data_IF_279717565930
#
_entry.id   IF_279717565930
#
_cell.length_a   1.000
_cell.length_b   1.000
_cell.length_c   1.000
_cell.angle_alpha   90.00
_cell.angle_beta   90.00
_cell.angle_gamma   90.00
#
_symmetry.space_group_name_H-M   'P 1'
#
loop_
_entity.id
_entity.type
_entity.pdbx_description
1 polymer ?
#
# COMPACT_ATOMS: atom_id res chain seq x y z
N UNK A 1 -13.63 -19.39 -3.19
CA UNK A 1 -14.24 -18.19 -4.27
C UNK A 1 -13.15 -16.69 -3.59
N UNK A 2 -12.63 -16.18 -4.69
CA UNK A 2 -12.58 -14.62 -4.41
C UNK A 2 -13.55 -13.12 -4.13
N UNK A 3 -13.93 -12.89 -2.89
CA UNK A 3 -14.40 -11.54 -2.87
C UNK A 3 -13.85 -10.28 -2.77
N UNK A 4 -14.62 -8.90 -3.67
CA UNK A 4 -13.95 -7.77 -3.16
C UNK A 4 -14.28 -7.06 -2.15
N UNK A 5 -13.85 -6.02 -1.88
CA UNK A 5 -14.44 -4.93 -1.12
C UNK A 5 -14.28 -4.34 -2.29
N UNK A 6 -15.14 -3.01 -2.85
CA UNK A 6 -15.68 -2.11 -3.54
C UNK A 6 -14.87 -1.24 -3.92
N UNK A 7 -13.44 -0.80 -3.44
CA UNK A 7 -12.02 -0.58 -3.09
C UNK A 7 -10.92 -1.35 -3.82
N UNK A 8 -11.20 -2.66 -4.18
CA UNK A 8 -10.45 -3.56 -4.81
C UNK A 8 -10.72 -4.57 -5.46
N UNK A 9 -11.01 -4.04 -5.88
CA UNK A 9 -12.15 -4.92 -7.42
C UNK A 9 -11.01 -5.46 -8.81
N UNK A 10 -10.36 -4.65 -8.87
CA UNK A 10 -9.31 -4.61 -10.33
C UNK A 10 -8.47 -5.69 -9.35
N UNK A 11 -7.89 -5.53 -8.31
CA UNK A 11 -7.22 -6.36 -7.85
C UNK A 11 -7.70 -7.56 -7.77
N UNK A 12 -8.67 -8.24 -6.98
CA UNK A 12 -9.64 -9.78 -6.42
C UNK A 12 -9.70 -10.02 -7.79
N UNK A 13 -10.15 -8.97 -9.49
CA UNK A 13 -10.14 -9.94 -10.51
C UNK A 13 -8.89 -10.93 -10.85
N UNK A 14 -7.44 -9.46 -10.56
CA UNK A 14 -6.58 -10.45 -11.34
C UNK A 14 -5.57 -11.45 -10.12
N UNK A 15 -6.46 -10.92 -9.28
CA UNK A 15 -5.92 -12.52 -8.27
C UNK A 15 -6.75 -14.09 -8.37
N UNK A 16 -7.94 -13.73 -9.14
CA UNK A 16 -8.96 -14.91 -9.32
C UNK A 16 -8.55 -15.66 -10.56
N UNK A 17 -7.73 -14.36 -11.69
CA UNK A 17 -6.73 -15.21 -12.42
C UNK A 17 -5.90 -15.56 -12.76
N UNK A 18 -5.08 -15.41 -11.59
CA UNK A 18 -3.84 -15.54 -11.04
C UNK A 18 -3.72 -17.14 -10.52
N UNK A 19 -4.80 -17.30 -9.75
CA UNK A 19 -5.26 -18.51 -8.95
C UNK A 19 -6.23 -19.18 -9.42
N UNK A 20 -6.60 -19.12 -10.60
CA UNK A 20 -7.99 -19.91 -11.71
C UNK A 20 -9.40 -20.06 -10.58
N UNK A 21 -9.25 -18.97 -9.32
CA UNK A 21 -10.45 -19.07 -8.11
C UNK A 21 -11.66 -18.35 -8.78
N UNK A 22 -13.19 -19.01 -8.74
CA UNK A 22 -14.16 -17.98 -9.09
C UNK A 22 -14.05 -16.78 -8.25
N UNK A 23 -14.38 -15.67 -9.17
CA UNK A 23 -14.96 -14.40 -8.36
C UNK A 23 -16.21 -14.65 -8.13
N UNK A 24 -16.45 -14.05 -6.78
CA UNK A 24 -17.84 -13.57 -6.25
C UNK A 24 -18.15 -11.91 -6.54
N UNK A 25 -19.37 -11.78 -6.92
CA UNK A 25 -20.43 -10.52 -7.67
C UNK A 25 -20.36 -10.44 -5.85
N UNK A 26 -20.05 -8.76 -5.39
CA UNK A 26 -20.40 -8.04 -4.29
C UNK A 26 -21.41 -7.83 -4.12
N UNK A 27 -22.53 -7.00 -3.53
CA UNK A 27 -23.17 -5.73 -3.98
C UNK A 27 -22.64 -4.37 -2.79
N UNK A 28 -23.17 -3.63 -2.87
CA UNK A 28 -22.49 -2.33 -1.95
C UNK A 28 -23.97 -1.80 -2.32
N UNK A 29 -24.95 -1.38 -1.20
CA UNK A 29 -25.55 -0.58 -0.77
C UNK A 29 -25.57 0.15 0.16
N UNK A 30 -26.34 1.46 0.61
CA UNK A 30 -26.65 2.17 1.38
C UNK A 30 -27.93 2.58 1.95
N UNK A 31 -28.30 2.24 3.34
CA UNK A 31 -29.72 2.72 3.88
C UNK A 31 -29.72 4.27 3.75
N UNK A 32 -30.81 5.02 3.96
CA UNK A 32 -31.19 6.45 4.35
C UNK A 32 -30.86 6.96 5.26
N UNK A 33 -30.27 6.18 6.45
CA UNK A 33 -29.47 6.50 7.50
C UNK A 33 -27.85 6.85 7.52
N UNK A 34 -27.79 6.67 5.97
CA UNK A 34 -26.23 6.99 5.91
C UNK A 34 -25.42 5.27 6.28
N UNK A 35 -26.04 3.91 6.99
CA UNK A 35 -25.64 2.89 7.04
C UNK A 35 -25.26 2.34 5.74
N UNK A 36 -23.64 2.12 5.49
CA UNK A 36 -23.39 0.79 4.29
C UNK A 36 -23.93 -0.60 5.22
N UNK A 37 -24.02 -1.72 3.37
CA UNK A 37 -24.67 -2.62 3.75
C UNK A 37 -23.52 -3.59 2.61
N UNK A 38 -23.02 -4.52 2.82
CA UNK A 38 -21.99 -5.35 1.61
C UNK A 38 -22.82 -6.39 1.66
N UNK A 39 -22.98 -6.99 0.64
CA UNK A 39 -23.54 -8.64 0.74
C UNK A 39 -22.85 -9.28 -0.89
N UNK A 40 -22.81 -11.14 -0.30
CA UNK A 40 -22.24 -11.45 -0.98
C UNK A 40 -23.45 -12.61 -2.07
N UNK A 41 -24.21 -12.86 -2.85
CA UNK A 41 -26.07 -13.10 -2.57
C UNK A 41 -25.13 -14.57 -3.53
N UNK A 42 -24.21 -14.51 -4.57
CA UNK A 42 -23.71 -15.26 -5.31
C UNK A 42 -22.50 -16.26 -4.70
N UNK A 43 -22.21 -16.01 -3.52
CA UNK A 43 -20.94 -16.80 -2.97
C UNK A 43 -21.55 -18.02 -2.62
N UNK A 44 -20.27 -19.52 -2.92
CA UNK A 44 -21.17 -20.64 -2.90
C UNK A 44 -19.53 -21.49 -2.60
N UNK A 45 -19.62 -22.25 -1.17
CA UNK A 45 -18.54 -23.06 -1.29
C UNK A 45 -18.10 -22.89 0.00
N UNK A 46 -17.07 -23.88 0.55
CA UNK A 46 -16.13 -23.26 2.08
C UNK A 46 -14.91 -22.89 2.37
N UNK A 47 -14.22 -22.07 1.06
CA UNK A 47 -13.40 -21.54 1.22
C UNK A 47 -13.55 -20.44 0.50
N UNK A 48 -13.26 -19.24 1.59
CA UNK A 48 -13.42 -17.70 1.29
C UNK A 48 -12.38 -16.85 0.89
N UNK A 49 -11.72 -16.20 -0.39
CA UNK A 49 -10.06 -15.18 -0.12
C UNK A 49 -11.06 -13.64 0.03
N UNK A 50 -11.58 -13.26 0.97
CA UNK A 50 -11.54 -11.51 1.21
C UNK A 50 -10.89 -10.65 1.00
N UNK A 51 -10.77 -10.10 -0.12
CA UNK A 51 -9.76 -8.86 -0.71
C UNK A 51 -10.01 -7.73 -0.23
N UNK A 52 -9.92 -6.73 0.65
CA UNK A 52 -10.62 -5.64 0.99
C UNK A 52 -9.46 -4.25 1.53
N UNK A 53 -9.05 -3.63 0.52
CA UNK A 53 -7.81 -2.56 1.11
C UNK A 53 -9.44 -1.74 2.21
N UNK A 54 -8.90 -0.99 3.02
CA UNK A 54 -9.16 0.11 4.32
C UNK A 54 -8.85 1.05 3.99
N UNK A 55 -8.84 2.15 3.28
CA UNK A 55 -8.68 3.24 3.06
C UNK A 55 -9.17 3.99 3.66
N UNK A 56 -10.54 3.83 4.14
CA UNK A 56 -11.75 4.85 4.82
C UNK A 56 -12.38 3.95 6.03
N UNK A 57 -13.17 4.72 6.70
CA UNK A 57 -13.91 3.74 7.79
C UNK A 57 -14.82 2.88 7.16
N UNK A 58 -15.48 3.77 5.98
CA UNK A 58 -16.40 2.78 5.31
C UNK A 58 -16.03 1.26 4.96
N UNK A 59 -14.75 1.34 3.97
CA UNK A 59 -14.02 0.53 4.02
C UNK A 59 -13.46 -0.81 5.13
N UNK A 60 -13.84 0.32 6.49
CA UNK A 60 -13.50 -1.16 7.68
C UNK A 60 -14.69 -1.86 8.06
N UNK A 61 -15.91 -0.92 7.87
CA UNK A 61 -17.20 -1.39 7.75
C UNK A 61 -17.86 -2.86 7.04
N UNK A 62 -17.45 -2.38 5.80
CA UNK A 62 -17.62 -3.10 4.22
C UNK A 62 -16.72 -4.59 4.69
N UNK A 63 -15.63 -4.56 5.25
CA UNK A 63 -14.38 -5.48 5.52
C UNK A 63 -15.29 -6.61 6.18
N UNK A 64 -15.62 -6.01 7.57
CA UNK A 64 -15.84 -6.97 8.77
C UNK A 64 -17.73 -7.63 7.99
N UNK A 65 -18.47 -6.87 7.56
CA UNK A 65 -19.72 -6.96 6.59
C UNK A 65 -19.67 -8.45 5.06
N UNK A 66 -18.26 -8.12 4.81
CA UNK A 66 -17.54 -9.19 3.98
C UNK A 66 -17.62 -10.18 4.21
N UNK A 67 -16.99 -10.60 5.38
CA UNK A 67 -15.86 -11.64 6.28
C UNK A 67 -17.61 -12.37 6.48
N UNK A 68 -18.45 -11.50 7.34
CA UNK A 68 -19.78 -12.43 8.31
C UNK A 68 -20.28 -12.61 7.05
N UNK A 69 -20.83 -11.99 5.91
CA UNK A 69 -21.51 -12.71 4.86
C UNK A 69 -21.28 -13.82 3.94
N UNK A 70 -19.93 -14.10 3.84
CA UNK A 70 -19.39 -15.43 3.40
C UNK A 70 -19.29 -16.26 4.17
N UNK A 71 -19.17 -16.24 5.76
CA UNK A 71 -19.65 -17.24 6.69
C UNK A 71 -21.03 -17.55 6.75
N UNK A 72 -21.83 -16.31 7.09
CA UNK A 72 -23.52 -17.03 6.95
C UNK A 72 -23.73 -17.92 5.24
N UNK A 73 -23.12 -17.89 4.38
CA UNK A 73 -22.95 -18.28 3.52
C UNK A 73 -22.69 -19.54 2.96
N UNK A 74 -21.67 -19.97 4.22
CA UNK A 74 -21.40 -20.82 4.55
C UNK A 74 -19.57 -21.24 3.94
N UNK A 75 -19.06 -20.25 4.29
CA UNK A 75 -17.64 -19.95 4.23
C UNK A 75 -17.25 -20.88 5.49
N UNK A 76 -16.23 -22.32 5.51
CA UNK A 76 -15.96 -22.78 6.60
C UNK A 76 -14.42 -22.10 7.17
N UNK A 77 -13.73 -21.70 6.14
CA UNK A 77 -12.34 -21.39 6.00
C UNK A 77 -12.38 -19.55 5.31
N UNK A 78 -12.00 -18.85 6.38
CA UNK A 78 -11.93 -17.09 5.51
C UNK A 78 -10.35 -16.78 5.27
N UNK A 79 -9.96 -16.46 4.36
CA UNK A 79 -8.09 -15.55 4.22
C UNK A 79 -9.05 -14.23 3.52
N UNK A 80 -8.28 -13.51 4.73
CA UNK A 80 -8.80 -12.03 4.42
C UNK A 80 -7.22 -11.36 3.79
N UNK A 81 -7.39 -10.73 2.55
CA UNK A 81 -6.05 -10.06 1.99
C UNK A 81 -6.60 -8.57 2.04
N UNK A 82 -5.38 -8.29 3.05
CA UNK A 82 -5.57 -6.48 3.44
C UNK A 82 -4.43 -5.85 2.26
N UNK A 83 -4.89 -5.42 1.27
CA UNK A 83 -3.72 -4.75 0.24
C UNK A 83 -3.32 -3.69 0.63
N UNK A 84 -3.78 -2.69 1.54
CA UNK A 84 -3.40 -1.59 1.99
C UNK A 84 -4.20 -1.68 3.63
N UNK A 85 -3.49 -1.59 4.61
CA UNK A 85 -4.03 -1.24 5.84
C UNK A 85 -4.00 0.19 6.30
N UNK A 86 -5.57 0.55 6.29
CA UNK A 86 -5.36 2.10 7.32
C UNK A 86 -5.11 1.71 8.42
N UNK A 87 -4.72 2.70 9.32
CA UNK A 87 -4.84 3.17 10.71
C UNK A 87 -3.42 2.59 10.78
N UNK A 88 -2.62 1.18 10.05
CA UNK A 88 -1.29 0.56 10.46
C UNK A 88 -0.42 1.84 10.92
N UNK A 89 -0.03 3.11 10.51
CA UNK A 89 0.84 4.44 10.94
C UNK A 89 0.85 4.32 12.21
N UNK A 90 -0.19 4.13 12.62
CA UNK A 90 -0.62 4.08 14.39
C UNK A 90 -0.03 2.67 15.03
N UNK A 91 0.47 2.09 14.82
CA UNK A 91 1.36 1.09 15.74
C UNK A 91 1.65 1.15 17.31
N UNK A 92 1.43 2.07 17.55
CA UNK A 92 2.06 2.37 19.04
C UNK A 92 1.54 3.45 19.29
N UNK A 93 0.88 4.30 20.66
CA UNK A 93 0.54 5.45 21.47
C UNK A 93 1.88 6.27 21.19
N UNK A 94 1.81 7.37 20.42
CA UNK A 94 2.39 8.47 20.70
C UNK A 94 2.57 9.49 21.70
N UNK A 95 1.42 9.62 22.16
CA UNK A 95 0.87 10.38 23.44
C UNK A 95 0.32 9.69 24.60
N UNK A 96 0.24 10.08 25.63
CA UNK A 96 -0.70 9.62 26.84
C UNK A 96 -2.27 9.28 26.33
N UNK A 97 -2.80 8.19 26.62
CA UNK A 97 -4.16 8.58 26.29
C UNK A 97 -4.68 8.18 24.89
N UNK A 98 -3.64 7.74 23.92
CA UNK A 98 -3.75 7.59 22.49
C UNK A 98 -3.96 6.24 22.26
N UNK A 99 -4.86 5.76 21.82
CA UNK A 99 -5.08 4.14 21.30
C UNK A 99 -3.42 3.99 20.34
N UNK A 100 -3.29 2.80 20.28
CA UNK A 100 -2.41 1.84 19.15
C UNK A 100 -3.56 1.24 18.30
N UNK A 101 -4.12 2.00 16.88
CA UNK A 101 -5.37 2.05 15.53
C UNK A 101 -5.24 0.54 15.74
N UNK A 102 -4.07 0.26 15.05
CA UNK A 102 -3.14 -0.53 14.29
C UNK A 102 -3.39 -1.81 14.90
N UNK A 103 -3.64 -2.08 16.37
CA UNK A 103 -4.05 -2.95 16.99
C UNK A 103 -5.72 -3.11 17.26
N UNK A 104 -6.24 -2.19 17.32
CA UNK A 104 -7.42 -2.13 17.45
C UNK A 104 -7.95 -2.58 16.57
N UNK A 105 -7.72 -2.19 15.21
CA UNK A 105 -8.49 -3.08 13.71
C UNK A 105 -8.16 -3.90 13.01
N UNK A 106 -6.32 -4.60 13.65
CA UNK A 106 -6.23 -5.49 13.76
C UNK A 106 -7.54 -6.97 14.75
N UNK A 107 -7.29 -6.56 15.89
CA UNK A 107 -8.35 -7.24 16.75
C UNK A 107 -9.70 -7.86 16.19
N UNK A 108 -10.10 -7.18 15.77
CA UNK A 108 -11.54 -6.53 14.80
C UNK A 108 -11.77 -7.06 13.90
N UNK A 109 -10.59 -7.35 12.69
CA UNK A 109 -10.44 -7.83 11.58
C UNK A 109 -10.11 -9.77 11.93
N UNK A 110 -9.53 -9.84 13.07
CA UNK A 110 -9.51 -11.50 13.42
C UNK A 110 -10.76 -11.89 13.97
N UNK A 111 -11.57 -11.17 14.15
CA UNK A 111 -12.93 -11.90 14.47
C UNK A 111 -13.88 -12.94 13.54
N UNK A 112 -13.58 -12.00 12.14
CA UNK A 112 -14.21 -12.70 11.30
C UNK A 112 -13.59 -14.04 10.19
N UNK A 113 -12.30 -14.16 10.28
CA UNK A 113 -11.15 -14.61 9.62
C UNK A 113 -10.56 -15.55 10.28
N UNK A 114 -9.63 -16.79 9.25
CA UNK A 114 -9.08 -17.79 9.72
C UNK A 114 -7.33 -17.46 9.69
N UNK A 115 -6.67 -16.38 8.91
CA UNK A 115 -5.81 -15.69 8.54
C UNK A 115 -6.12 -14.55 7.66
N UNK A 116 -4.96 -13.92 7.84
CA UNK A 116 -4.81 -12.30 7.27
C UNK A 116 -3.47 -12.64 6.18
N UNK A 117 -3.76 -12.41 5.03
CA UNK A 117 -2.24 -11.53 4.34
C UNK A 117 -2.60 -9.73 4.03
N UNK A 118 -1.13 -9.55 4.11
CA UNK A 118 -1.07 -8.48 4.95
C UNK A 118 0.15 -7.64 3.65
N UNK A 119 -0.26 -6.70 2.43
CA UNK A 119 1.01 -6.63 1.44
C UNK A 119 1.92 -5.01 1.81
N UNK A 120 2.66 -5.13 2.54
CA UNK A 120 4.18 -3.86 2.70
C UNK A 120 3.10 -3.07 4.30
N UNK A 121 2.89 -3.87 5.33
CA UNK A 121 2.19 -2.83 5.76
C UNK A 121 3.32 -1.77 6.61
N UNK A 122 2.64 -0.70 6.76
CA UNK A 122 4.30 0.61 7.32
C UNK A 122 4.91 -0.11 8.18
N UNK A 123 4.49 -0.82 9.05
CA UNK A 123 5.35 -1.45 10.18
C UNK A 123 5.20 -3.03 10.29
N UNK A 124 6.18 -3.60 9.81
CA UNK A 124 6.00 -5.67 10.32
C UNK A 124 5.15 -5.89 11.01
N UNK A 125 5.91 -5.50 12.40
CA UNK A 125 5.46 -6.20 13.45
C UNK A 125 4.26 -6.08 13.83
N UNK A 126 3.11 -4.95 12.90
CA UNK A 126 1.34 -4.92 12.76
C UNK A 126 0.98 -5.99 12.69
N UNK A 127 1.69 -7.40 12.25
CA UNK A 127 0.87 -8.40 11.51
C UNK A 127 0.98 -9.28 13.03
N UNK A 128 1.61 -8.96 14.40
CA UNK A 128 1.83 -9.50 15.33
C UNK A 128 0.39 -8.91 16.45
N UNK A 129 -0.17 -7.70 15.98
CA UNK A 129 -1.25 -7.56 16.56
C UNK A 129 -2.96 -8.64 16.12
N UNK A 130 -2.80 -9.06 15.41
CA UNK A 130 -3.51 -9.96 14.90
C UNK A 130 -3.95 -11.15 15.53
N UNK A 131 -5.45 -12.24 15.95
CA UNK A 131 -5.81 -12.75 17.05
C UNK A 131 -5.37 -14.40 15.71
N UNK A 132 -5.14 -13.98 14.71
CA UNK A 132 -5.42 -15.15 13.91
C UNK A 132 -4.32 -15.17 13.19
N UNK A 133 -3.18 -16.32 12.19
CA UNK A 133 -2.18 -16.21 11.64
C UNK A 133 -2.01 -14.97 10.77
N UNK A 134 -1.14 -14.57 11.01
CA UNK A 134 -0.71 -13.17 9.64
C UNK A 134 0.32 -13.12 8.99
N UNK A 135 0.32 -12.96 7.73
CA UNK A 135 1.69 -13.17 6.94
C UNK A 135 1.17 -11.58 6.18
N UNK A 136 3.13 -11.07 6.09
CA UNK A 136 3.43 -9.86 5.68
C UNK A 136 3.90 -10.31 4.18
N UNK A 137 3.75 -9.75 3.39
CA UNK A 137 3.88 -9.53 1.16
C UNK A 137 5.13 -8.98 1.18
N UNK A 138 5.79 -8.76 0.91
CA UNK A 138 6.74 -7.69 0.18
C UNK A 138 6.43 -7.60 -1.45
N UNK A 139 5.84 -6.98 -2.02
CA UNK A 139 5.19 -6.70 -3.37
C UNK A 139 5.89 -5.01 -3.88
N UNK A 140 6.96 -4.77 -3.17
CA UNK A 140 8.18 -3.65 -4.08
C UNK A 140 8.38 -4.09 -5.17
N UNK A 141 8.83 -5.14 -5.80
CA UNK A 141 9.80 -5.79 -6.55
C UNK A 141 8.76 -5.43 -7.70
N UNK A 142 7.41 -5.33 -7.71
CA UNK A 142 6.10 -5.30 -9.22
C UNK A 142 6.61 -3.70 -9.48
N UNK A 143 7.40 -2.70 -8.68
CA UNK A 143 7.48 -1.50 -8.74
C UNK A 143 8.68 -1.33 -10.24
N UNK A 144 9.48 -2.07 -10.28
CA UNK A 144 10.40 -1.80 -11.50
C UNK A 144 9.66 -1.73 -12.67
N UNK A 145 8.92 -3.04 -12.85
CA UNK A 145 8.43 -3.65 -13.78
C UNK A 145 7.55 -2.40 -14.74
N UNK A 146 7.11 -0.99 -14.93
CA UNK A 146 6.65 0.12 -15.34
C UNK A 146 7.51 0.51 -15.68
N UNK A 147 8.57 0.90 -15.17
CA UNK A 147 10.21 2.16 -15.26
C UNK A 147 10.30 1.87 -16.56
N UNK A 148 10.35 3.12 -17.01
CA UNK A 148 11.53 2.99 -18.17
C UNK A 148 12.77 2.68 -18.14
N UNK A 149 13.76 2.82 -19.50
CA UNK A 149 14.70 2.42 -19.18
C UNK A 149 15.23 3.78 -19.26
N UNK A 150 15.99 3.92 -17.82
CA UNK A 150 16.90 4.69 -17.27
C UNK A 150 18.52 4.73 -17.29
N UNK A 151 18.91 6.30 -17.45
CA UNK A 151 20.38 5.81 -17.43
C UNK A 151 21.03 6.99 -16.43
N UNK A 152 22.16 6.24 -15.87
CA UNK A 152 22.66 6.70 -14.34
C UNK A 152 22.29 6.49 -13.20
N UNK A 153 20.56 5.44 -12.94
CA UNK A 153 19.87 5.24 -12.31
C UNK A 153 20.29 5.54 -10.80
N UNK A 154 19.15 6.44 -9.90
CA UNK A 154 19.29 6.33 -8.83
C UNK A 154 18.01 5.94 -8.29
N UNK A 155 18.16 4.83 -7.23
CA UNK A 155 16.77 5.13 -6.39
C UNK A 155 17.33 5.38 -4.86
N UNK A 156 16.18 6.72 -4.80
CA UNK A 156 16.21 7.29 -3.38
C UNK A 156 15.26 7.55 -2.58
N UNK A 157 15.17 6.89 -1.18
CA UNK A 157 14.48 7.02 -0.49
C UNK A 157 14.15 7.97 0.53
N UNK A 158 12.89 8.19 0.77
CA UNK A 158 12.70 9.88 1.62
C UNK A 158 13.15 9.95 2.91
N UNK A 159 13.47 8.74 3.54
CA UNK A 159 14.28 8.80 4.15
C UNK A 159 15.03 7.27 4.85
N UNK A 160 15.77 7.11 6.25
CA UNK A 160 16.39 5.77 6.10
C UNK A 160 14.99 4.13 6.30
N UNK A 161 14.49 4.98 6.75
CA UNK A 161 13.12 3.88 6.92
C UNK A 161 12.56 2.89 6.03
N UNK A 162 12.82 4.14 4.72
CA UNK A 162 12.02 3.10 3.14
C UNK A 162 13.41 2.80 2.38
N UNK A 163 14.34 2.72 3.06
CA UNK A 163 15.78 2.42 2.15
C UNK A 163 15.39 0.55 1.96
N UNK A 164 14.89 -0.29 2.64
CA UNK A 164 14.72 -1.29 1.72
C UNK A 164 13.74 -1.31 0.94
N UNK A 165 12.78 -0.72 0.56
CA UNK A 165 11.76 -1.03 -0.33
C UNK A 165 12.35 -0.36 -1.54
N UNK A 166 13.43 0.52 -1.34
CA UNK A 166 14.17 1.35 -2.51
C UNK A 166 14.92 0.30 -3.27
N UNK A 167 15.87 -0.43 -2.04
CA UNK A 167 16.86 -1.84 -2.28
C UNK A 167 15.97 -2.72 -3.12
N UNK A 168 15.01 -3.36 -3.04
CA UNK A 168 13.85 -4.45 -3.58
C UNK A 168 13.37 -4.08 -4.87
N UNK A 169 13.46 -2.83 -5.07
CA UNK A 169 12.61 -2.64 -6.62
C UNK A 169 14.11 -2.25 -7.43
N UNK A 170 15.45 -1.47 -6.78
CA UNK A 170 16.42 -1.60 -7.78
C UNK A 170 17.24 -3.32 -8.19
N UNK A 171 16.86 -4.23 -7.16
CA UNK A 171 17.13 -5.08 -7.27
C UNK A 171 16.16 -5.78 -8.49
N UNK A 172 15.04 -5.73 -8.59
CA UNK A 172 14.12 -6.15 -9.76
C UNK A 172 14.15 -5.29 -10.53
N UNK A 173 14.68 -4.43 -10.84
CA UNK A 173 15.15 -3.74 -11.90
C UNK A 173 16.25 -3.77 -12.20
N UNK A 174 17.19 -4.36 -12.07
CA UNK A 174 18.45 -4.97 -12.05
C UNK A 174 19.85 -3.87 -12.62
N UNK A 175 19.81 -2.66 -12.12
CA UNK A 175 20.92 -1.76 -12.83
C UNK A 175 19.97 -0.22 -11.51
N UNK A 176 21.63 0.21 -10.92
CA UNK A 176 21.38 1.79 -10.21
C UNK A 176 22.10 1.23 -9.02
N UNK A 177 21.83 2.34 -8.33
CA UNK A 177 22.39 2.75 -7.52
C UNK A 177 21.12 3.12 -5.95
N UNK A 178 21.22 2.51 -4.75
CA UNK A 178 20.54 3.36 -3.87
C UNK A 178 21.05 4.00 -2.95
N UNK A 179 20.26 4.78 -2.37
CA UNK A 179 20.40 6.12 -1.29
C UNK A 179 19.13 6.82 -0.59
N UNK A 180 19.35 7.07 0.26
CA UNK A 180 18.24 8.12 0.93
C UNK A 180 18.73 9.62 1.43
N UNK A 181 17.08 10.33 1.92
CA UNK A 181 17.44 10.96 2.39
C UNK A 181 17.81 11.16 3.97
N UNK A 182 18.72 12.11 3.96
CA UNK A 182 19.06 12.32 6.04
C UNK A 182 17.83 13.60 5.94
N UNK A 183 17.15 13.27 7.22
CA UNK A 183 16.50 14.41 7.96
C UNK A 183 16.87 14.96 8.90
N UNK A 184 17.21 16.35 9.04
CA UNK A 184 17.90 16.86 10.54
C UNK A 184 16.52 17.56 10.55
N UNK A 185 16.32 17.51 12.01
CA UNK A 185 15.39 17.91 12.76
C UNK A 185 15.79 19.41 13.61
N UNK A 186 15.84 20.72 13.29
CA UNK A 186 16.22 21.27 14.08
C UNK A 186 15.18 21.51 15.35
N UNK A 187 15.90 21.50 16.41
CA UNK A 187 15.04 21.32 18.05
C UNK A 187 14.88 22.56 18.36
N UNK A 188 14.85 23.33 17.83
CA UNK A 188 14.70 25.07 18.30
C UNK A 188 13.73 26.42 17.51
N UNK A 189 13.92 25.28 16.19
CA UNK A 189 12.74 26.06 15.24
C UNK A 189 11.79 24.75 14.93
N UNK A 190 11.94 23.65 15.55
CA UNK A 190 11.14 22.84 14.76
C UNK A 190 11.18 22.04 12.79
N UNK A 191 12.24 23.36 12.56
CA UNK A 191 12.16 22.94 11.13
C UNK A 191 12.78 21.74 10.47
N UNK A 192 11.97 21.00 9.40
CA UNK A 192 12.77 19.86 8.97
C UNK A 192 13.57 20.32 7.85
N UNK A 193 15.05 20.49 7.59
CA UNK A 193 15.88 20.23 6.44
C UNK A 193 15.67 18.66 5.88
N UNK A 194 15.64 18.79 4.74
CA UNK A 194 15.64 17.00 3.98
C UNK A 194 17.24 17.44 3.57
N UNK A 195 18.02 16.40 3.42
CA UNK A 195 19.35 16.72 2.90
C UNK A 195 19.59 15.42 2.13
N UNK A 196 19.66 15.09 0.87
CA UNK A 196 20.00 13.88 0.14
C UNK A 196 21.68 13.37 0.35
N UNK A 197 21.54 12.08 0.71
CA UNK A 197 22.76 12.21 1.48
C UNK A 197 24.39 12.51 0.32
N UNK A 198 25.60 12.42 0.53
CA UNK A 198 26.31 12.76 -0.58
C UNK A 198 26.42 12.12 -1.71
N UNK A 199 25.59 11.39 -2.21
CA UNK A 199 25.23 11.02 -3.52
C UNK A 199 25.07 12.11 -4.41
N UNK A 200 26.04 11.77 -5.73
CA UNK A 200 26.31 12.83 -6.67
C UNK A 200 24.57 12.43 -7.49
N UNK A 201 23.56 13.50 -8.14
CA UNK A 201 22.54 13.51 -8.23
C UNK A 201 22.38 14.23 -9.80
N UNK A 202 23.60 14.91 -9.74
CA UNK A 202 23.50 15.64 -11.36
C UNK A 202 23.59 15.12 -12.38
N UNK A 203 22.68 15.01 -13.79
CA UNK A 203 22.60 14.53 -14.71
C UNK A 203 22.20 13.00 -14.65
N UNK A 204 21.73 12.79 -13.43
CA UNK A 204 21.08 11.39 -13.53
C UNK A 204 19.79 11.25 -13.30
N UNK A 205 19.04 10.44 -13.72
CA UNK A 205 17.73 9.93 -13.45
C UNK A 205 17.29 9.10 -11.97
N UNK A 206 16.06 9.66 -11.48
CA UNK A 206 15.90 9.70 -10.22
C UNK A 206 14.53 8.56 -9.64
N UNK A 207 14.32 7.92 -9.19
CA UNK A 207 13.33 7.21 -8.60
C UNK A 207 13.28 7.48 -7.16
N UNK A 208 12.45 7.88 -6.98
CA UNK A 208 12.02 8.22 -5.35
C UNK A 208 11.07 7.16 -5.04
N UNK A 209 11.68 6.15 -3.78
CA UNK A 209 10.32 5.22 -3.82
C UNK A 209 10.48 5.58 -2.28
N UNK A 210 9.21 4.96 -1.82
CA UNK A 210 8.27 4.88 -0.69
C UNK A 210 7.13 3.76 -0.51
N UNK A 211 6.96 3.38 0.85
CA UNK A 211 6.11 2.63 1.20
C UNK A 211 4.45 3.19 0.58
N UNK A 212 4.39 4.45 1.17
CA UNK A 212 3.11 5.21 1.00
C UNK A 212 3.18 6.57 0.49
N UNK A 213 2.69 6.50 -0.50
CA UNK A 213 2.18 8.18 -1.04
C UNK A 213 1.32 9.16 -0.25
N UNK A 214 1.19 9.05 0.94
CA UNK A 214 -0.11 10.32 1.62
C UNK A 214 -0.48 11.44 0.94
N UNK A 215 -0.03 12.46 1.38
CA UNK A 215 -0.03 13.83 1.06
C UNK A 215 1.05 14.22 -0.08
N UNK A 216 1.56 13.80 -0.07
CA UNK A 216 3.27 13.90 -1.15
C UNK A 216 3.68 14.96 -0.45
N UNK A 217 3.77 15.82 0.12
CA UNK A 217 4.71 16.57 0.99
C UNK A 217 6.24 16.38 1.10
N UNK A 218 6.01 15.50 2.55
CA UNK A 218 7.49 15.09 2.08
C UNK A 218 8.41 14.70 0.62
N UNK A 219 7.92 14.08 0.17
CA UNK A 219 7.78 13.41 -1.44
C UNK A 219 8.28 14.85 -2.48
N UNK A 220 7.61 15.65 -2.44
CA UNK A 220 7.47 17.11 -3.19
C UNK A 220 8.81 17.70 -2.29
N UNK A 221 9.29 18.21 -1.19
CA UNK A 221 9.92 18.18 -0.98
C UNK A 221 11.24 17.79 -1.13
N UNK A 222 11.83 16.61 -1.28
CA UNK A 222 12.61 16.17 -1.65
C UNK A 222 12.79 16.00 -2.75
N UNK A 223 11.47 15.82 -3.75
CA UNK A 223 12.35 16.56 -4.98
C UNK A 223 12.12 18.03 -5.76
N UNK A 224 12.17 19.10 -4.67
CA UNK A 224 12.36 20.35 -4.62
C UNK A 224 14.28 19.99 -5.43
N UNK A 225 14.50 19.41 -3.94
CA UNK A 225 15.95 19.45 -3.38
C UNK A 225 17.05 18.75 -4.54
N UNK A 226 16.53 17.87 -5.01
CA UNK A 226 16.57 17.17 -6.50
C UNK A 226 17.04 17.94 -8.07
N UNK A 227 16.15 18.75 -8.08
CA UNK A 227 15.54 19.41 -9.20
C UNK A 227 16.69 21.14 -9.02
N UNK A 228 17.32 21.44 -7.40
CA UNK A 228 17.91 22.30 -7.49
C UNK A 228 19.54 21.79 -7.83
N UNK A 229 19.40 20.65 -7.25
CA UNK A 229 21.31 19.76 -7.76
C UNK A 229 21.02 19.17 -9.09
N UNK A 230 20.36 19.77 -9.83
CA UNK A 230 20.36 19.25 -11.22
C UNK A 230 20.21 17.81 -12.15
N UNK A 231 19.26 17.40 -10.92
CA UNK A 231 18.58 15.74 -11.70
C UNK A 231 18.36 15.66 -12.89
N UNK A 232 18.51 14.84 -13.88
CA UNK A 232 18.10 14.76 -15.42
C UNK A 232 16.43 14.47 -15.26
N UNK A 233 16.26 13.50 -14.75
CA UNK A 233 14.37 13.25 -14.74
C UNK A 233 13.63 12.46 -13.10
N UNK A 234 12.89 13.04 -12.72
CA UNK A 234 12.20 12.48 -11.47
C UNK A 234 11.23 11.72 -11.71
N UNK A 235 11.28 10.20 -11.11
CA UNK A 235 10.15 9.76 -11.50
C UNK A 235 9.65 9.42 -9.38
N UNK A 236 8.29 9.20 -9.31
CA UNK A 236 8.23 8.75 -8.12
C UNK A 236 7.39 7.23 -8.24
N UNK A 237 7.54 6.30 -7.18
CA UNK A 237 6.93 5.02 -7.20
C UNK A 237 6.98 4.62 -5.57
N UNK A 238 5.56 3.78 -5.38
CA UNK A 238 4.68 3.69 -4.22
C UNK A 238 4.38 2.08 -3.92
N UNK A 239 4.27 1.84 -3.10
CA UNK A 239 3.02 0.46 -2.96
C UNK A 239 1.79 1.00 -2.92
N UNK A 240 1.73 1.62 -1.67
CA UNK A 240 0.47 2.77 -2.08
C UNK A 240 0.27 3.74 -1.93
N UNK A 241 -0.51 3.56 -3.23
CA UNK A 241 -0.64 5.31 -3.99
C UNK A 241 -2.52 6.00 -2.78
N UNK A 242 -1.81 6.09 -1.96
CA UNK A 242 -2.71 6.78 -1.35
C UNK A 242 -3.54 8.15 -1.95
N UNK A 243 -2.49 8.74 -2.11
CA UNK A 243 -2.50 10.56 -3.42
C UNK A 243 -3.81 11.34 -2.75
N UNK A 244 -3.74 11.15 -1.13
CA UNK A 244 -5.09 12.32 -1.05
C UNK A 244 -4.75 13.78 -0.76
N UNK A 245 -5.64 14.40 -0.88
CA UNK A 245 -6.31 15.88 -1.64
C UNK A 245 -5.44 16.43 -2.67
N UNK A 246 -4.02 16.80 -2.53
CA UNK A 246 -3.51 17.38 -3.94
C UNK A 246 -2.10 17.07 -3.93
N UNK A 247 -1.64 15.86 -3.15
CA UNK A 247 -0.25 14.91 -3.68
C UNK A 247 -0.37 14.79 -5.28
N UNK A 248 -1.12 14.51 -5.84
CA UNK A 248 -0.63 14.05 -7.33
C UNK A 248 -0.58 15.76 -8.35
N UNK A 249 -0.54 16.78 -7.78
CA UNK A 249 -0.88 17.96 -8.49
C UNK A 249 0.41 18.65 -7.42
N UNK A 250 0.74 18.53 -6.03
CA UNK A 250 1.85 18.88 -5.75
C UNK A 250 3.73 18.26 -6.48
N UNK A 251 3.28 16.86 -6.40
CA UNK A 251 4.14 16.37 -7.29
C UNK A 251 4.61 16.62 -8.54
N UNK A 252 3.75 16.87 -9.58
CA UNK A 252 3.76 17.16 -10.53
C UNK A 252 4.04 18.92 -10.74
N UNK A 253 4.05 19.21 -9.36
CA UNK A 253 4.59 20.92 -9.68
C UNK A 253 5.89 20.48 -9.06
N UNK A 254 6.62 19.65 -8.29
CA UNK A 254 7.77 19.57 -8.19
C UNK A 254 8.63 19.18 -9.11
N UNK A 255 7.96 18.81 -10.29
CA UNK A 255 8.53 18.26 -11.87
C UNK A 255 9.14 17.00 -11.67
N UNK A 256 7.83 15.91 -10.96
CA UNK A 256 7.55 14.31 -11.09
C UNK A 256 7.27 13.78 -12.74
N UNK A 257 8.11 13.30 -13.37
CA UNK A 257 7.50 12.93 -14.99
C UNK A 257 6.52 11.59 -14.52
N UNK A 258 6.76 10.73 -13.74
CA UNK A 258 5.79 9.40 -13.39
C UNK A 258 5.55 9.67 -12.26
N UNK A 259 4.09 9.56 -12.05
CA UNK A 259 3.85 8.58 -10.44
C UNK A 259 3.94 7.25 -10.90
N UNK A 260 3.93 6.07 -10.48
CA UNK A 260 3.86 4.71 -10.13
C UNK A 260 3.46 4.06 -9.04
N UNK A 261 2.14 3.46 -8.94
CA UNK A 261 2.00 2.89 -7.86
C UNK A 261 1.56 1.31 -8.28
N UNK A 262 1.11 0.56 -7.48
CA UNK A 262 0.37 -0.50 -7.44
C UNK A 262 -1.13 -0.34 -6.90
N UNK A 263 -2.17 -1.33 -7.70
CA UNK A 263 -3.40 -1.88 -7.13
C UNK A 263 -3.85 -1.99 -5.99
N UNK A 264 -2.57 -1.87 -4.89
CA UNK A 264 -3.29 -2.10 -3.11
C UNK A 264 -4.31 -0.79 -2.77
N UNK A 265 -3.87 0.09 -3.41
CA UNK A 265 -5.11 1.28 -3.76
C UNK A 265 -5.20 1.50 -5.05
N UNK A 266 -6.72 1.37 -5.91
CA UNK A 266 -7.01 1.67 -6.95
C UNK A 266 -6.92 3.00 -6.87
N UNK A 267 -5.83 3.44 -8.03
CA UNK A 267 -5.80 5.14 -8.57
C UNK A 267 -5.44 5.02 -9.88
N UNK A 268 -5.28 6.10 -10.78
CA UNK A 268 -4.98 5.96 -11.99
C UNK A 268 -3.38 5.94 -12.14
N UNK A 269 -2.83 5.88 -11.51
CA UNK A 269 -1.31 5.80 -11.21
C UNK A 269 -0.86 4.33 -10.87
N UNK A 270 -2.04 3.51 -10.65
CA UNK A 270 -1.82 2.15 -10.29
C UNK A 270 -1.76 0.98 -11.73
N UNK A 271 -0.31 1.34 -11.68
CA UNK A 271 -0.46 0.83 -13.38
C UNK A 271 0.53 -1.01 -13.11
N UNK A 272 0.78 -1.66 -11.98
CA UNK A 272 1.15 -2.81 -11.45
C UNK A 272 0.92 -3.93 -10.99
N UNK A 273 0.23 -4.74 -10.63
CA UNK A 273 -0.61 -5.23 -9.53
C UNK A 273 0.30 -6.54 -8.96
N UNK A 274 -0.65 -6.23 -7.15
CA UNK A 274 0.55 -7.32 -6.56
C UNK A 274 -0.35 -8.50 -6.51
N UNK A 275 -1.30 -8.62 -7.24
CA UNK A 275 -1.90 -10.28 -7.34
C UNK A 275 -1.05 -11.26 -7.63
N UNK A 276 0.32 -11.45 -8.06
CA UNK A 276 1.09 -12.52 -8.36
C UNK A 276 1.82 -12.95 -6.64
N UNK A 277 2.14 -11.76 -6.44
CA UNK A 277 2.82 -11.75 -4.49
C UNK A 277 1.91 -12.58 -4.19
N UNK A 278 0.40 -12.12 -4.29
CA UNK A 278 -0.34 -12.46 -3.16
C UNK A 278 -1.21 -13.89 -3.70
N UNK A 279 -1.13 -14.10 -4.56
CA UNK A 279 -1.50 -15.45 -4.86
C UNK A 279 -0.51 -16.71 -4.48
N UNK A 280 0.95 -16.30 -4.24
CA UNK A 280 1.73 -17.02 -3.79
C UNK A 280 1.85 -17.21 -2.16
N UNK A 281 1.54 -16.32 -1.78
CA UNK A 281 1.18 -16.12 -0.44
C UNK A 281 -0.34 -16.78 0.04
N UNK A 282 -1.16 -16.71 -0.75
CA UNK A 282 -2.49 -17.59 -0.38
C UNK A 282 -2.55 -18.95 -0.76
N UNK A 283 -1.35 -19.87 -1.47
CA UNK A 283 -1.11 -20.91 -2.08
C UNK A 283 -2.52 -21.02 -3.49
N UNK A 284 -1.58 -20.62 -4.79
CA UNK A 284 -2.21 -21.21 -5.57
C UNK A 284 -2.85 -21.97 -5.92
#
# INVERSE_FOLDING_TARGET
MIVSGSSSQALAAMLADETGRPLATATYDRFPDGEGLAAVPEFAGEEAVVVATTDSDEAWVELLQLQDAVREAGATDVTTVIPYMGYARQDRSFEPGQPVSARAMAKAISTGTDRVVLVNPHESAVADFYEVPATTVDAASVLAEPLPDLDSLLFLAPDEGAIGIAETVREAYGAGETDYFEKHRDHETGAVEITPSDAPVADRDVVVVDDIIATGSTMSEAIGVLADRGVNRVFAACVHPMLATNAVTKLRAAGVERIVGTDTIERECSVVSVAPRVADAIGR
#
